data_IF_579223205508
#
_entry.id   IF_579223205508
#
_cell.length_a   1.000
_cell.length_b   1.000
_cell.length_c   1.000
_cell.angle_alpha   90.00
_cell.angle_beta   90.00
_cell.angle_gamma   90.00
#
_symmetry.space_group_name_H-M   'P 1'
#
loop_
_entity.id
_entity.type
_entity.pdbx_description
1 polymer ?
#
# COMPACT_ATOMS: atom_id res chain seq x y z
N UNK A 1 6.76 -20.11 -3.90
CA UNK A 1 6.21 -18.64 -4.14
C UNK A 1 5.40 -18.00 -3.17
N UNK A 2 4.29 -19.69 -2.38
CA UNK A 2 3.29 -18.88 -1.22
C UNK A 2 3.74 -19.83 0.24
N UNK A 3 3.66 -19.66 1.08
CA UNK A 3 3.09 -19.91 2.65
C UNK A 3 2.45 -19.67 3.41
N UNK A 4 1.77 -20.71 4.21
CA UNK A 4 0.80 -20.63 4.91
C UNK A 4 0.96 -21.34 6.12
N UNK A 5 0.86 -20.51 7.03
CA UNK A 5 1.12 -20.72 8.61
C UNK A 5 0.11 -20.58 9.39
N UNK A 6 -0.25 -21.72 10.95
CA UNK A 6 -1.03 -21.41 11.14
C UNK A 6 -0.66 -20.78 12.65
N UNK A 7 -0.91 -19.87 13.86
CA UNK A 7 -0.17 -19.85 14.37
C UNK A 7 -1.59 -19.80 15.65
N UNK A 8 -1.24 -20.99 17.04
CA UNK A 8 -2.05 -21.61 17.71
C UNK A 8 -0.99 -20.85 19.38
N UNK A 9 -2.24 -20.94 19.94
CA UNK A 9 -2.32 -20.43 21.62
C UNK A 9 -2.60 -18.99 21.73
N UNK A 10 -2.91 -18.30 20.77
CA UNK A 10 -3.37 -17.18 20.47
C UNK A 10 -4.49 -16.92 21.79
N UNK A 11 -4.64 -15.22 22.31
CA UNK A 11 -5.47 -15.15 23.44
C UNK A 11 -7.13 -15.38 22.78
N UNK A 12 -7.75 -16.02 23.92
CA UNK A 12 -9.17 -16.07 23.42
C UNK A 12 -9.39 -17.40 22.54
N UNK A 13 -8.53 -18.43 22.41
CA UNK A 13 -8.71 -19.91 21.71
C UNK A 13 -8.49 -19.31 20.01
N UNK A 14 -8.38 -18.22 19.95
CA UNK A 14 -8.13 -18.05 18.65
C UNK A 14 -7.06 -18.52 17.75
N UNK A 15 -6.86 -18.63 16.15
CA UNK A 15 -5.94 -18.86 15.27
C UNK A 15 -5.82 -17.85 14.44
N UNK A 16 -4.49 -17.79 14.05
CA UNK A 16 -4.29 -16.87 13.63
C UNK A 16 -3.27 -17.89 11.87
N UNK A 17 -3.86 -16.86 10.60
CA UNK A 17 -3.07 -17.53 9.58
C UNK A 17 -2.39 -16.59 9.04
N UNK A 18 -1.36 -16.88 8.51
CA UNK A 18 -0.16 -15.66 8.21
C UNK A 18 -0.30 -16.49 6.64
N UNK A 19 -0.92 -15.80 5.52
CA UNK A 19 -0.37 -16.38 3.87
C UNK A 19 0.35 -15.02 3.60
N UNK A 20 1.73 -15.38 3.05
CA UNK A 20 3.20 -14.96 2.85
C UNK A 20 2.95 -15.10 0.84
N UNK A 21 2.68 -14.27 0.29
CA UNK A 21 2.51 -14.39 -0.96
C UNK A 21 3.81 -13.74 -1.75
N UNK A 22 4.39 -14.55 -2.70
CA UNK A 22 5.98 -13.51 -3.18
C UNK A 22 5.07 -12.71 -4.26
N UNK A 23 5.43 -11.36 -4.93
CA UNK A 23 4.63 -10.50 -5.38
C UNK A 23 4.92 -10.65 -6.67
N UNK A 24 5.80 -11.36 -7.24
CA UNK A 24 5.49 -11.99 -8.94
C UNK A 24 4.40 -13.01 -8.94
N UNK A 25 3.75 -13.44 -7.73
CA UNK A 25 2.36 -14.39 -7.94
C UNK A 25 0.83 -13.33 -8.26
N UNK A 26 1.09 -12.03 -7.02
CA UNK A 26 -0.23 -11.31 -7.20
C UNK A 26 0.41 -9.95 -6.50
N UNK A 27 0.02 -9.09 -7.46
CA UNK A 27 -0.57 -7.37 -7.01
C UNK A 27 -1.39 -7.55 -6.00
N UNK A 28 -1.58 -6.47 -5.20
CA UNK A 28 -2.07 -6.03 -4.37
C UNK A 28 -3.57 -6.07 -4.22
N UNK A 29 -4.13 -5.79 -5.67
CA UNK A 29 -5.92 -6.30 -6.00
C UNK A 29 -5.35 -7.99 -6.46
N UNK A 30 -4.60 -8.39 -7.14
CA UNK A 30 -4.62 -9.87 -6.81
C UNK A 30 -4.57 -10.72 -6.12
N UNK A 31 -4.02 -10.11 -5.18
CA UNK A 31 -3.64 -11.13 -3.69
C UNK A 31 -4.57 -10.94 -3.10
N UNK A 32 -5.44 -9.46 -3.31
CA UNK A 32 -6.86 -9.59 -2.78
C UNK A 32 -7.98 -10.52 -2.78
N UNK A 33 -8.10 -10.61 -4.32
CA UNK A 33 -8.75 -11.71 -5.51
C UNK A 33 -8.20 -13.32 -5.16
N UNK A 34 -6.76 -13.45 -4.85
CA UNK A 34 -6.76 -14.75 -4.41
C UNK A 34 -6.96 -15.41 -2.81
N UNK A 35 -6.93 -14.42 -1.70
CA UNK A 35 -7.32 -14.01 -0.91
C UNK A 35 -9.17 -14.66 -0.98
N UNK A 36 -9.77 -13.63 -1.47
CA UNK A 36 -10.89 -13.94 -1.51
C UNK A 36 -12.04 -15.43 -1.92
N UNK A 37 -10.98 -16.33 -3.23
CA UNK A 37 -11.08 -17.69 -3.21
C UNK A 37 -10.91 -18.28 -1.99
N UNK A 38 -10.12 -18.28 -0.69
CA UNK A 38 -10.25 -18.91 0.08
C UNK A 38 -10.72 -18.67 1.34
N UNK A 39 -11.74 -17.52 1.81
CA UNK A 39 -12.88 -17.55 2.10
C UNK A 39 -14.08 -17.85 1.53
N UNK A 40 -15.01 -18.71 2.86
CA UNK A 40 -16.49 -18.75 2.57
C UNK A 40 -17.55 -17.87 2.92
N UNK A 41 -18.41 -17.66 2.23
CA UNK A 41 -19.91 -16.27 2.78
C UNK A 41 -20.65 -16.73 3.74
N UNK A 42 -20.81 -17.88 4.54
CA UNK A 42 -21.38 -18.44 5.82
C UNK A 42 -20.32 -19.86 6.33
N UNK A 43 -20.67 -20.12 7.53
CA UNK A 43 -19.97 -21.53 8.17
C UNK A 43 -20.15 -22.50 8.17
N UNK A 44 -21.05 -22.57 6.95
CA UNK A 44 -21.58 -24.12 6.98
C UNK A 44 -21.75 -24.16 5.00
N UNK A 45 -20.68 -23.67 4.74
CA UNK A 45 -20.73 -23.19 2.74
C UNK A 45 -19.93 -24.67 2.40
N UNK A 46 -20.92 -25.58 1.48
CA UNK A 46 -20.20 -26.85 1.37
C UNK A 46 -18.88 -26.87 0.25
N UNK A 47 -18.30 -27.36 0.66
CA UNK A 47 -17.08 -28.04 -0.39
C UNK A 47 -17.33 -28.00 -1.42
N UNK A 48 -16.76 -26.95 -2.51
CA UNK A 48 -16.69 -27.21 -4.18
C UNK A 48 -16.34 -28.42 -4.39
N UNK A 49 -16.74 -28.90 -5.26
CA UNK A 49 -16.35 -30.31 -5.58
C UNK A 49 -15.27 -30.18 -6.82
N UNK A 50 -13.88 -30.29 -6.46
CA UNK A 50 -12.75 -30.58 -6.84
C UNK A 50 -12.49 -30.89 -8.20
N UNK A 51 -12.44 -30.09 -8.70
CA UNK A 51 -11.97 -30.77 -10.33
C UNK A 51 -10.78 -31.22 -10.21
N UNK A 52 -10.72 -32.39 -11.14
CA UNK A 52 -9.12 -33.29 -11.08
C UNK A 52 -8.03 -32.24 -11.39
N UNK A 53 -7.38 -32.06 -10.94
CA UNK A 53 -5.77 -30.82 -10.82
C UNK A 53 -5.29 -31.86 -12.00
N UNK A 54 -5.11 -31.70 -13.31
CA UNK A 54 -3.67 -32.23 -14.17
C UNK A 54 -2.70 -30.94 -13.72
N UNK A 55 -1.55 -31.12 -13.57
CA UNK A 55 -0.31 -30.90 -13.43
C UNK A 55 0.40 -30.67 -14.78
N UNK A 56 0.26 -29.17 -15.14
CA UNK A 56 1.04 -28.74 -16.68
C UNK A 56 2.63 -29.37 -16.36
N UNK A 57 3.40 -29.75 -17.34
CA UNK A 57 4.53 -30.10 -17.34
C UNK A 57 5.27 -29.09 -16.90
N UNK A 58 6.37 -28.77 -16.03
CA UNK A 58 7.55 -27.88 -15.44
C UNK A 58 7.99 -27.28 -16.84
N UNK A 59 8.30 -26.12 -17.25
CA UNK A 59 8.79 -26.16 -18.46
C UNK A 59 10.61 -26.19 -18.35
N UNK A 60 10.98 -26.40 -19.48
CA UNK A 60 12.31 -26.81 -19.17
C UNK A 60 13.22 -25.25 -18.66
N UNK A 61 14.66 -25.38 -18.57
CA UNK A 61 14.90 -23.88 -18.88
C UNK A 61 15.42 -23.39 -20.15
N UNK A 62 15.59 -24.21 -21.25
CA UNK A 62 15.31 -24.25 -22.45
C UNK A 62 14.04 -22.92 -22.52
N UNK A 63 13.06 -23.53 -22.59
CA UNK A 63 11.68 -23.20 -23.11
C UNK A 63 11.53 -21.49 -22.83
N UNK A 64 11.75 -21.51 -21.31
CA UNK A 64 11.54 -20.66 -20.13
C UNK A 64 12.79 -19.35 -20.88
N UNK A 65 13.36 -19.66 -21.46
CA UNK A 65 14.81 -18.42 -22.47
C UNK A 65 13.98 -18.23 -23.27
N UNK A 66 13.50 -19.48 -24.42
CA UNK A 66 12.94 -19.02 -25.88
C UNK A 66 11.75 -18.41 -25.19
N UNK A 67 10.52 -18.39 -24.12
CA UNK A 67 9.35 -17.86 -23.94
C UNK A 67 9.73 -15.91 -23.19
N UNK A 68 11.11 -16.44 -22.44
CA UNK A 68 11.68 -14.77 -22.36
C UNK A 68 12.20 -13.75 -23.14
N UNK A 69 12.80 -14.34 -24.14
CA UNK A 69 13.32 -13.81 -25.50
C UNK A 69 11.98 -13.43 -26.42
N UNK A 70 11.20 -14.00 -26.82
CA UNK A 70 10.01 -13.96 -27.42
C UNK A 70 9.22 -12.78 -26.81
N UNK A 71 9.15 -12.63 -25.78
CA UNK A 71 8.38 -11.60 -24.92
C UNK A 71 8.90 -10.62 -24.91
N UNK A 72 10.51 -10.36 -25.17
CA UNK A 72 11.54 -9.19 -24.93
C UNK A 72 11.15 -8.85 -26.76
N UNK A 73 11.87 -9.69 -27.89
CA UNK A 73 11.62 -9.31 -28.60
C UNK A 73 9.95 -8.64 -29.32
N UNK A 74 8.85 -9.37 -28.46
CA UNK A 74 7.87 -8.86 -29.06
C UNK A 74 7.79 -7.12 -28.02
N UNK A 75 7.96 -7.18 -27.09
CA UNK A 75 8.83 -5.64 -26.75
C UNK A 75 9.10 -5.01 -27.18
N UNK A 76 9.82 -5.17 -27.18
CA UNK A 76 11.04 -4.25 -28.66
C UNK A 76 10.39 -3.76 -29.64
N UNK A 77 9.45 -4.79 -30.40
CA UNK A 77 8.92 -4.78 -32.35
C UNK A 77 7.46 -3.75 -31.51
N UNK A 78 7.34 -3.74 -30.43
CA UNK A 78 6.02 -2.51 -30.60
C UNK A 78 6.32 -1.17 -30.04
N UNK A 79 7.89 -1.35 -29.01
CA UNK A 79 8.36 -0.05 -28.75
C UNK A 79 9.00 0.64 -30.26
N UNK A 80 9.66 -0.26 -31.12
CA UNK A 80 10.05 0.15 -32.46
C UNK A 80 8.80 0.62 -33.42
N UNK A 81 7.98 0.19 -33.57
CA UNK A 81 6.61 0.45 -33.89
C UNK A 81 5.87 1.75 -33.65
N UNK A 82 6.03 1.86 -31.98
CA UNK A 82 5.66 3.12 -31.30
C UNK A 82 6.62 4.32 -31.81
N UNK A 83 7.67 3.81 -31.94
CA UNK A 83 9.22 5.05 -32.20
C UNK A 83 8.62 5.30 -33.67
N UNK A 84 8.54 4.70 -34.62
CA UNK A 84 8.53 4.95 -36.40
C UNK A 84 6.81 5.75 -36.27
N UNK A 85 5.74 5.82 -35.65
CA UNK A 85 4.94 6.61 -35.77
C UNK A 85 5.21 8.01 -35.02
N UNK A 86 5.29 8.80 -36.20
CA UNK A 86 5.68 10.58 -35.56
C UNK A 86 4.67 11.02 -34.87
N UNK A 87 3.55 10.88 -34.77
CA UNK A 87 1.91 11.78 -33.95
C UNK A 87 1.90 10.94 -32.48
N UNK A 88 2.77 9.45 -32.37
CA UNK A 88 2.73 9.13 -31.17
C UNK A 88 4.04 9.42 -30.64
N UNK A 89 5.03 9.76 -31.38
CA UNK A 89 6.18 10.10 -30.86
C UNK A 89 6.06 11.35 -30.63
N UNK A 90 5.81 12.69 -30.66
CA UNK A 90 5.09 13.71 -30.50
C UNK A 90 4.48 13.81 -29.37
N UNK A 91 2.97 13.00 -28.92
CA UNK A 91 2.65 12.68 -27.55
C UNK A 91 3.44 12.17 -26.52
N UNK A 92 4.17 11.58 -27.01
CA UNK A 92 5.13 10.85 -25.55
C UNK A 92 6.48 11.71 -25.43
N UNK A 93 6.78 12.29 -26.15
CA UNK A 93 8.06 13.43 -25.96
C UNK A 93 7.69 14.25 -24.78
N UNK A 94 6.61 14.81 -24.65
CA UNK A 94 6.25 15.74 -23.58
C UNK A 94 5.93 14.68 -22.05
N UNK A 95 5.65 13.80 -22.34
CA UNK A 95 4.96 12.94 -21.09
C UNK A 95 6.40 12.36 -20.95
N UNK A 96 7.30 12.02 -21.79
CA UNK A 96 8.75 11.35 -21.13
C UNK A 96 9.47 12.69 -20.98
N UNK A 97 9.62 13.83 -21.12
CA UNK A 97 10.50 14.93 -20.98
C UNK A 97 9.45 15.17 -19.55
N UNK A 98 8.29 15.08 -19.29
CA UNK A 98 8.12 15.30 -17.72
C UNK A 98 7.97 13.98 -16.94
N UNK A 99 8.23 12.67 -17.18
CA UNK A 99 9.11 12.29 -16.19
C UNK A 99 10.25 12.40 -15.67
N UNK A 100 11.21 12.39 -17.03
CA UNK A 100 12.68 12.99 -17.18
C UNK A 100 12.65 13.62 -15.87
N UNK A 101 11.94 14.77 -16.19
CA UNK A 101 12.24 16.45 -15.38
C UNK A 101 11.67 15.96 -13.82
N UNK A 102 10.61 15.09 -13.84
CA UNK A 102 10.64 14.83 -12.59
C UNK A 102 11.31 13.40 -11.80
N UNK A 103 12.20 12.93 -12.38
CA UNK A 103 13.00 11.97 -12.23
C UNK A 103 14.56 12.90 -11.80
N UNK A 104 14.56 13.36 -12.73
CA UNK A 104 15.95 14.30 -12.74
C UNK A 104 15.41 15.73 -11.57
N UNK A 105 14.55 16.28 -11.52
CA UNK A 105 14.17 17.32 -10.71
C UNK A 105 14.13 16.62 -9.04
N UNK A 106 14.84 17.29 -8.33
CA UNK A 106 14.82 16.45 -7.17
C UNK A 106 13.41 17.57 -6.16
N UNK A 107 12.59 17.38 -6.44
CA UNK A 107 11.52 17.65 -5.24
C UNK A 107 12.25 16.54 -3.82
N UNK A 108 13.01 17.32 -3.28
CA UNK A 108 13.88 15.79 -2.15
C UNK A 108 12.96 16.08 -1.21
N UNK A 109 12.64 15.22 -0.74
CA UNK A 109 11.71 14.91 0.39
C UNK A 109 12.55 15.47 1.27
N UNK A 110 12.13 15.61 2.80
CA UNK A 110 13.22 16.32 3.79
C UNK A 110 13.90 15.55 4.46
N UNK A 111 15.23 15.52 5.13
CA UNK A 111 16.06 14.70 5.27
C UNK A 111 15.54 14.28 6.88
N UNK A 112 14.88 13.07 7.15
CA UNK A 112 14.16 12.84 8.25
C UNK A 112 14.62 11.50 8.82
N UNK A 113 14.88 10.96 10.78
CA UNK A 113 14.83 9.62 10.52
C UNK A 113 14.42 8.72 9.82
N UNK A 114 13.18 8.82 8.91
CA UNK A 114 12.11 8.05 8.27
C UNK A 114 12.93 7.35 7.60
N UNK A 115 14.14 8.37 6.75
CA UNK A 115 14.42 7.74 5.75
C UNK A 115 16.13 7.06 6.04
N UNK A 116 15.66 4.98 6.51
CA UNK A 116 17.30 4.32 6.97
C UNK A 116 16.81 3.08 6.15
N UNK A 117 17.99 2.91 5.78
CA UNK A 117 18.39 1.21 5.17
C UNK A 117 17.54 0.28 6.11
N UNK A 118 16.52 -0.68 5.32
CA UNK A 118 16.01 -1.95 5.72
C UNK A 118 16.67 -2.90 5.94
N UNK A 119 16.49 -3.25 7.06
CA UNK A 119 16.64 -4.72 7.15
C UNK A 119 15.81 -6.09 7.05
N UNK A 120 16.05 -7.43 7.61
CA UNK A 120 15.64 -8.33 7.47
C UNK A 120 14.53 -8.00 8.50
N UNK A 121 14.72 -7.89 9.92
CA UNK A 121 13.06 -7.64 11.28
C UNK A 121 12.10 -6.95 10.71
N UNK A 122 11.51 -7.34 10.70
CA UNK A 122 9.92 -6.46 10.75
C UNK A 122 9.10 -6.16 12.20
N UNK A 123 8.85 -5.06 12.32
CA UNK A 123 7.76 -4.70 13.30
C UNK A 123 6.80 -4.18 13.06
N UNK A 124 5.35 -4.89 13.45
CA UNK A 124 3.99 -4.89 13.06
C UNK A 124 3.39 -4.23 13.72
N UNK A 125 2.66 -3.34 13.71
CA UNK A 125 1.56 -2.65 14.92
C UNK A 125 0.42 -2.38 13.97
N UNK A 126 -1.01 -2.20 14.59
CA UNK A 126 -1.67 -1.58 13.87
C UNK A 126 -3.17 -1.30 14.77
N UNK A 127 -3.77 -0.27 14.72
CA UNK A 127 -5.37 0.67 15.22
C UNK A 127 -6.05 0.22 14.42
N UNK A 128 -7.29 -0.09 15.11
CA UNK A 128 -8.84 -0.47 14.60
C UNK A 128 -9.26 0.23 14.78
N UNK A 129 -10.60 1.16 14.09
CA UNK A 129 -11.29 1.92 13.91
C UNK A 129 -12.34 1.67 13.32
N UNK A 130 -13.60 2.42 13.68
CA UNK A 130 -14.77 2.05 12.87
C UNK A 130 -14.98 2.58 11.66
N UNK A 131 -15.38 1.92 10.74
CA UNK A 131 -15.63 2.46 9.34
C UNK A 131 -16.61 3.47 8.67
N UNK A 132 -17.96 3.20 9.64
CA UNK A 132 -18.57 4.05 9.74
C UNK A 132 -18.50 5.19 10.34
N UNK A 133 -17.75 5.71 11.12
CA UNK A 133 -17.01 6.74 12.11
C UNK A 133 -16.40 7.13 11.10
N UNK A 134 -14.94 6.90 10.36
CA UNK A 134 -13.94 7.30 9.44
C UNK A 134 -14.77 7.92 8.20
N UNK A 135 -16.51 7.33 7.41
CA UNK A 135 -16.49 7.79 6.74
C UNK A 135 -17.56 9.12 7.02
N UNK A 136 -17.88 9.12 8.12
CA UNK A 136 -18.66 10.49 8.83
C UNK A 136 -17.81 11.43 8.91
N UNK A 137 -16.49 11.51 9.41
CA UNK A 137 -16.00 12.45 9.41
C UNK A 137 -15.56 12.70 7.98
N UNK A 138 -15.10 12.00 7.44
CA UNK A 138 -14.77 11.90 5.76
C UNK A 138 -15.61 12.94 4.87
N UNK A 139 -16.81 12.53 5.49
CA UNK A 139 -18.23 13.65 4.76
C UNK A 139 -18.20 15.11 5.33
N UNK A 140 -17.81 14.89 6.57
CA UNK A 140 -17.97 16.34 7.37
C UNK A 140 -16.90 17.02 6.75
N UNK A 141 -15.95 16.65 6.47
CA UNK A 141 -14.41 17.59 6.42
C UNK A 141 -14.55 17.73 3.98
N UNK A 142 -15.37 16.99 3.59
CA UNK A 142 -15.73 16.93 2.44
C UNK A 142 -14.34 15.77 1.72
N UNK A 143 -13.96 15.51 2.23
CA UNK A 143 -13.29 14.17 2.15
C UNK A 143 -13.04 13.04 1.74
N UNK A 144 -12.74 12.21 1.67
CA UNK A 144 -12.65 10.55 1.78
C UNK A 144 -12.22 9.82 2.80
N UNK A 145 -12.66 8.22 3.03
CA UNK A 145 -11.78 7.72 4.25
C UNK A 145 -10.11 7.50 3.60
N UNK A 146 -9.49 8.08 2.92
CA UNK A 146 -7.94 7.68 2.44
C UNK A 146 -7.65 9.24 3.14
N UNK A 147 -8.52 10.09 3.16
CA UNK A 147 -7.74 11.40 3.65
C UNK A 147 -7.78 11.98 4.95
N UNK A 148 -9.18 11.21 5.57
CA UNK A 148 -8.94 10.79 7.20
C UNK A 148 -7.76 9.95 7.73
N UNK A 149 -7.46 8.54 6.71
CA UNK A 149 -6.75 7.63 7.26
C UNK A 149 -4.71 8.27 7.14
N UNK A 150 -4.74 9.36 6.19
CA UNK A 150 -3.66 10.32 5.68
C UNK A 150 -3.25 10.97 7.02
N UNK A 151 -4.49 11.84 7.72
CA UNK A 151 -4.44 12.41 8.41
C UNK A 151 -4.07 12.12 10.00
N UNK A 152 -4.32 10.55 10.34
CA UNK A 152 -4.30 10.22 11.00
C UNK A 152 -2.57 9.85 11.11
N UNK A 153 -2.15 8.82 10.16
CA UNK A 153 -0.47 9.18 9.76
C UNK A 153 0.35 9.71 10.50
N UNK A 154 -0.28 11.13 9.19
CA UNK A 154 0.90 12.31 9.91
C UNK A 154 0.64 13.01 10.94
N UNK A 155 -0.60 12.66 11.98
CA UNK A 155 -0.22 13.09 13.52
C UNK A 155 0.83 11.91 14.21
N UNK A 156 0.46 10.49 13.84
CA UNK A 156 1.52 9.34 14.18
C UNK A 156 2.72 10.02 13.48
N UNK A 157 3.14 10.38 12.49
CA UNK A 157 4.41 10.79 12.22
C UNK A 157 4.96 11.75 12.70
N UNK A 158 3.88 12.84 13.38
CA UNK A 158 4.44 14.02 14.14
C UNK A 158 4.88 13.42 15.22
N UNK A 159 4.02 12.45 16.02
CA UNK A 159 4.12 12.33 17.32
C UNK A 159 6.06 12.01 17.42
N UNK A 160 6.10 10.51 16.13
CA UNK A 160 7.68 9.73 16.28
C UNK A 160 8.56 10.65 15.48
N UNK A 161 8.41 11.89 15.02
CA UNK A 161 9.73 12.82 15.04
C UNK A 161 10.22 13.90 16.11
N UNK A 162 8.84 14.35 16.44
CA UNK A 162 8.85 15.39 17.52
C UNK A 162 9.69 14.40 18.51
N UNK A 163 9.41 13.10 19.02
CA UNK A 163 9.72 12.34 20.40
C UNK A 163 11.43 11.71 19.70
N UNK A 164 11.91 12.30 18.26
CA UNK A 164 13.30 12.28 17.46
C UNK A 164 14.14 13.39 17.71
N UNK A 165 13.26 14.30 18.59
CA UNK A 165 13.72 16.07 18.58
C UNK A 165 13.79 16.57 17.10
N UNK A 166 13.58 16.08 16.41
CA UNK A 166 13.45 16.76 14.63
C UNK A 166 12.53 18.25 14.72
N UNK A 167 12.75 19.21 13.61
CA UNK A 167 12.31 20.23 13.69
C UNK A 167 10.77 20.24 12.94
N UNK A 168 9.88 19.33 13.67
CA UNK A 168 8.56 19.32 13.03
C UNK A 168 7.69 20.06 12.35
N UNK A 169 8.09 21.49 13.37
CA UNK A 169 7.13 22.50 12.75
C UNK A 169 7.61 23.56 11.11
N UNK A 170 8.62 22.29 10.57
CA UNK A 170 9.46 22.75 9.18
C UNK A 170 9.36 21.67 8.40
N UNK A 171 9.00 20.89 8.75
CA UNK A 171 8.90 19.03 7.99
C UNK A 171 7.49 18.94 7.11
N UNK A 172 7.77 18.45 6.15
CA UNK A 172 6.62 18.11 5.19
C UNK A 172 7.35 16.63 4.89
N UNK A 173 7.23 15.60 5.66
CA UNK A 173 7.54 14.27 4.69
C UNK A 173 6.46 14.19 3.42
N UNK A 174 7.40 13.61 2.41
CA UNK A 174 6.87 13.17 1.31
C UNK A 174 6.06 11.85 1.59
N UNK A 175 4.86 11.32 1.56
CA UNK A 175 4.20 10.16 1.14
C UNK A 175 4.28 9.82 -0.49
N UNK A 176 4.32 8.47 -0.63
CA UNK A 176 3.78 7.88 -1.83
C UNK A 176 2.73 6.71 -1.82
N UNK A 177 1.78 6.96 -2.49
CA UNK A 177 0.09 6.40 -2.18
C UNK A 177 0.14 5.79 -3.71
N UNK A 178 0.01 4.48 -4.22
CA UNK A 178 0.02 3.20 -4.88
C UNK A 178 -1.62 4.00 -5.55
N UNK A 179 -1.88 4.17 -6.69
CA UNK A 179 -3.49 4.61 -7.31
C UNK A 179 -3.36 3.21 -8.69
N UNK A 180 -4.67 3.25 -8.93
CA UNK A 180 -5.02 2.09 -9.31
C UNK A 180 -5.63 2.92 -10.57
N UNK A 181 -5.23 2.46 -11.88
CA UNK A 181 -5.48 3.45 -13.06
C UNK A 181 -6.12 2.64 -13.86
N UNK A 182 -6.60 1.27 -13.76
CA UNK A 182 -8.08 0.86 -14.19
C UNK A 182 -8.82 1.65 -13.91
N UNK A 183 -10.38 1.10 -15.05
CA UNK A 183 -11.46 1.50 -15.05
C UNK A 183 -12.24 0.02 -14.16
N UNK A 184 -13.37 0.82 -13.49
CA UNK A 184 -13.32 -0.28 -12.28
C UNK A 184 -14.38 -1.66 -13.23
N UNK A 185 -14.46 -1.18 -14.60
CA UNK A 185 -14.97 -2.09 -15.57
C UNK A 185 -14.07 -3.21 -15.93
N UNK A 186 -12.43 -3.26 -15.69
CA UNK A 186 -11.74 -4.40 -15.80
C UNK A 186 -10.92 -4.95 -14.92
N UNK A 187 -11.71 -4.68 -13.33
CA UNK A 187 -11.05 -5.38 -12.20
C UNK A 187 -10.65 -6.76 -12.15
N UNK A 188 -10.83 -7.89 -13.22
CA UNK A 188 -10.46 -9.38 -13.00
C UNK A 188 -9.44 -9.19 -14.21
N UNK A 189 -8.56 -8.65 -14.63
CA UNK A 189 -7.60 -9.02 -15.74
C UNK A 189 -6.08 -8.92 -14.81
N UNK A 190 -5.24 -10.01 -15.38
CA UNK A 190 -3.77 -9.94 -14.68
C UNK A 190 -3.15 -8.87 -15.14
N UNK A 191 -2.46 -8.13 -14.34
CA UNK A 191 -1.59 -6.89 -15.41
C UNK A 191 -1.54 -5.64 -14.05
N UNK A 192 -0.27 -5.67 -13.85
CA UNK A 192 0.54 -4.64 -13.24
C UNK A 192 0.34 -3.08 -13.30
N UNK A 193 -0.67 -2.63 -14.11
CA UNK A 193 -0.83 -1.11 -13.87
C UNK A 193 -1.02 -0.40 -12.87
N UNK A 194 -0.03 0.53 -11.94
CA UNK A 194 0.12 1.19 -10.83
C UNK A 194 0.24 2.52 -11.55
N UNK A 195 -0.45 3.41 -10.87
CA UNK A 195 -0.24 5.35 -11.00
C UNK A 195 0.57 5.27 -9.41
N UNK A 196 1.07 6.40 -8.93
CA UNK A 196 1.47 7.23 -8.07
C UNK A 196 1.45 8.34 -8.02
N UNK A 197 0.99 8.68 -6.48
CA UNK A 197 0.35 10.39 -6.06
C UNK A 197 1.43 9.97 -5.50
N UNK A 198 2.74 10.98 -5.15
CA UNK A 198 3.31 11.55 -4.19
C UNK A 198 2.66 13.14 -3.24
N UNK A 199 2.54 12.95 -1.90
CA UNK A 199 1.98 13.52 -1.06
C UNK A 199 2.55 14.50 -0.08
N UNK A 200 3.26 15.43 0.10
CA UNK A 200 3.81 16.38 1.35
C UNK A 200 2.42 16.59 2.45
N UNK A 201 3.06 15.58 3.48
CA UNK A 201 2.43 15.35 4.79
C UNK A 201 2.59 16.37 5.97
N UNK A 202 1.46 17.24 6.39
CA UNK A 202 1.54 18.80 6.72
C UNK A 202 1.84 18.04 8.57
N UNK A 203 3.27 17.85 8.64
CA UNK A 203 3.58 17.32 10.51
C UNK A 203 3.50 18.08 10.83
N UNK A 204 3.73 19.48 10.62
CA UNK A 204 3.98 20.89 11.47
C UNK A 204 2.65 21.00 11.87
N UNK A 205 1.34 21.04 11.36
CA UNK A 205 -0.03 21.01 12.07
C UNK A 205 -0.59 20.12 12.97
N UNK A 206 -0.70 20.90 14.24
CA UNK A 206 -0.23 20.31 15.70
C UNK A 206 -1.97 20.02 15.36
N UNK A 207 -3.13 20.40 15.06
CA UNK A 207 -4.54 20.31 15.75
C UNK A 207 -5.01 19.38 14.63
N UNK A 208 -5.91 17.86 14.71
CA UNK A 208 -6.02 16.61 13.60
C UNK A 208 -6.99 17.07 13.30
N UNK A 209 -7.99 18.25 13.42
CA UNK A 209 -9.10 18.79 12.16
C UNK A 209 -8.39 19.45 10.80
N UNK A 210 -7.58 20.62 11.36
CA UNK A 210 -7.16 21.79 10.45
C UNK A 210 -6.33 20.35 9.80
N UNK A 211 -5.50 19.59 10.56
CA UNK A 211 -4.47 18.77 9.72
C UNK A 211 -5.47 18.00 8.59
N UNK A 212 -6.42 16.89 9.34
CA UNK A 212 -7.42 16.73 8.32
C UNK A 212 -8.00 17.72 7.03
N UNK A 213 -8.65 19.20 7.25
CA UNK A 213 -8.77 20.03 6.00
C UNK A 213 -7.63 20.08 5.06
N UNK A 214 -6.16 20.31 5.26
CA UNK A 214 -4.76 20.51 5.12
C UNK A 214 -4.86 19.21 3.89
N UNK A 215 -4.71 18.26 4.14
CA UNK A 215 -4.75 16.86 3.75
C UNK A 215 -5.80 17.09 2.49
N UNK A 216 -7.24 17.08 2.66
CA UNK A 216 -8.14 16.96 1.65
C UNK A 216 -7.70 18.02 0.65
N UNK A 217 -7.55 19.01 0.77
CA UNK A 217 -7.13 19.99 0.36
C UNK A 217 -5.67 19.65 -1.01
N UNK A 218 -5.01 19.07 0.00
CA UNK A 218 -3.60 18.26 -0.78
C UNK A 218 -3.73 17.35 -1.43
N UNK A 219 -4.74 16.37 -1.69
CA UNK A 219 -4.75 15.32 -1.62
C UNK A 219 -5.96 15.54 -3.67
N UNK A 220 -6.38 16.83 -3.27
CA UNK A 220 -7.21 16.71 -4.37
C UNK A 220 -6.57 17.39 -6.05
N UNK A 221 -5.83 18.65 -5.27
CA UNK A 221 -4.42 19.16 -6.10
C UNK A 221 -3.62 17.95 -6.32
N UNK A 222 -3.45 16.87 -5.45
CA UNK A 222 -2.00 16.02 -6.26
C UNK A 222 -3.34 15.13 -7.26
N UNK A 223 -4.36 14.95 -6.94
CA UNK A 223 -5.45 14.00 -7.97
C UNK A 223 -5.52 14.69 -9.62
N UNK A 224 -5.35 16.21 -9.74
CA UNK A 224 -5.43 17.25 -10.23
C UNK A 224 -4.09 16.76 -11.07
N UNK A 225 -2.98 16.09 -10.66
CA UNK A 225 -1.84 16.09 -11.28
C UNK A 225 -1.65 14.92 -11.41
N UNK A 226 -2.33 13.53 -11.48
CA UNK A 226 -1.70 12.25 -11.34
C UNK A 226 -0.41 12.08 -12.57
N UNK A 227 0.13 11.25 -12.65
CA UNK A 227 1.13 10.33 -13.15
C UNK A 227 0.49 9.80 -13.79
N UNK A 228 1.34 9.03 -15.43
CA UNK A 228 0.90 8.40 -16.33
C UNK A 228 1.44 6.69 -15.40
N UNK A 229 0.43 5.95 -15.52
CA UNK A 229 1.14 4.27 -15.30
C UNK A 229 2.08 4.03 -16.15
N UNK A 230 2.67 4.05 -17.18
CA UNK A 230 3.71 4.01 -17.94
C UNK A 230 5.24 4.05 -17.08
N UNK A 231 4.99 5.21 -16.19
CA UNK A 231 6.50 6.11 -15.76
C UNK A 231 6.15 4.72 -14.65
N UNK A 232 5.39 4.14 -13.63
CA UNK A 232 5.92 3.31 -12.87
C UNK A 232 6.53 1.80 -13.05
N UNK A 233 5.95 1.52 -14.19
CA UNK A 233 6.06 0.02 -15.08
C UNK A 233 7.95 0.09 -15.26
N UNK A 234 8.51 1.38 -15.97
CA UNK A 234 9.48 1.78 -15.62
C UNK A 234 10.71 1.59 -14.56
N UNK A 235 9.94 1.87 -13.76
CA UNK A 235 10.60 2.40 -12.21
C UNK A 235 10.67 0.61 -11.44
N UNK A 236 9.45 0.21 -11.59
CA UNK A 236 9.99 -1.24 -11.15
C UNK A 236 10.48 -2.04 -12.03
N UNK A 237 10.71 -2.29 -13.64
CA UNK A 237 11.48 -3.01 -13.85
C UNK A 237 13.15 -2.61 -13.65
N UNK A 238 13.80 -1.25 -13.60
CA UNK A 238 14.52 -1.13 -12.75
C UNK A 238 15.22 -1.22 -11.26
N UNK A 239 13.81 -1.50 -10.53
CA UNK A 239 14.45 -1.70 -9.13
C UNK A 239 14.49 -3.35 -9.30
N UNK A 240 13.90 -4.00 -10.32
CA UNK A 240 14.32 -5.36 -10.27
C UNK A 240 15.81 -5.59 -10.58
N UNK A 241 16.62 -4.58 -10.67
CA UNK A 241 18.24 -4.62 -11.46
C UNK A 241 19.05 -4.36 -9.98
N UNK A 242 20.43 -4.97 -9.71
CA UNK A 242 21.23 -4.49 -8.52
C UNK A 242 21.70 -2.73 -8.84
N UNK A 243 21.61 -2.23 -9.99
CA UNK A 243 21.22 -0.46 -9.85
C UNK A 243 20.42 -0.15 -9.27
N UNK A 244 19.17 -0.41 -9.66
CA UNK A 244 17.89 -0.22 -9.56
C UNK A 244 17.59 -0.58 -7.56
N UNK A 245 18.10 -1.38 -7.13
CA UNK A 245 17.96 -1.91 -5.70
C UNK A 245 19.04 -0.84 -5.21
N UNK A 246 20.11 -0.30 -5.25
CA UNK A 246 21.03 0.53 -5.20
C UNK A 246 20.22 1.64 -5.32
N UNK A 247 19.90 2.53 -6.06
CA UNK A 247 18.75 3.41 -6.23
C UNK A 247 18.10 3.87 -5.22
N UNK A 248 17.11 2.64 -5.22
CA UNK A 248 15.93 2.92 -4.30
C UNK A 248 16.79 3.00 -2.70
N UNK A 249 17.44 1.83 -2.46
CA UNK A 249 18.27 2.01 -0.76
C UNK A 249 18.80 3.87 -0.71
N UNK A 250 18.82 4.44 -2.11
CA UNK A 250 19.48 5.95 -1.23
C UNK A 250 18.89 7.06 -2.32
N UNK A 251 17.78 6.79 -2.67
CA UNK A 251 16.70 7.64 -3.17
C UNK A 251 16.17 8.72 -1.71
N UNK A 252 16.38 9.92 -2.45
CA UNK A 252 15.64 11.21 -1.34
C UNK A 252 14.22 12.07 -2.04
N UNK A 253 13.10 11.34 -2.56
CA UNK A 253 12.10 11.59 -3.25
C UNK A 253 10.71 11.10 -2.31
N UNK A 254 11.22 10.25 -1.37
CA UNK A 254 10.15 9.63 -0.51
C UNK A 254 10.27 9.12 0.83
N UNK A 255 9.75 9.67 1.76
CA UNK A 255 9.89 9.66 3.38
C UNK A 255 9.65 7.54 3.69
N UNK A 256 8.31 8.10 3.26
CA UNK A 256 6.82 6.92 3.65
C UNK A 256 6.00 6.18 2.66
N UNK A 257 5.45 5.49 2.81
CA UNK A 257 4.46 4.84 1.71
C UNK A 257 3.21 4.66 2.59
N UNK A 258 2.19 4.71 1.51
CA UNK A 258 0.32 4.47 2.38
C UNK A 258 0.07 3.82 1.28
N UNK A 259 -0.63 2.96 1.27
CA UNK A 259 -1.36 2.25 0.56
C UNK A 259 -2.76 1.86 1.39
N UNK A 260 -3.99 1.85 0.77
CA UNK A 260 -4.97 1.39 1.25
C UNK A 260 -6.30 0.70 -0.01
N UNK A 261 -6.52 -0.28 0.72
CA UNK A 261 -7.42 -1.45 -0.11
C UNK A 261 -8.84 -1.68 0.52
N UNK A 262 -9.52 -1.70 -0.19
CA UNK A 262 -10.96 -1.96 0.25
C UNK A 262 -11.23 -3.95 0.24
N UNK A 263 -11.03 -4.15 1.43
CA UNK A 263 -11.49 -5.77 1.75
C UNK A 263 -12.78 -5.74 1.44
N UNK A 264 -13.54 -7.39 1.71
CA UNK A 264 -15.13 -7.85 2.26
C UNK A 264 -15.89 -7.18 3.00
N UNK A 265 -17.22 -6.22 2.58
CA UNK A 265 -18.06 -5.21 3.24
C UNK A 265 -18.61 -6.07 4.58
N UNK A 266 -18.61 -7.76 4.77
CA UNK A 266 -19.45 -8.72 5.31
C UNK A 266 -18.14 -9.25 6.31
N UNK A 267 -18.42 -10.25 6.81
CA UNK A 267 -17.70 -11.26 7.75
C UNK A 267 -17.79 -12.15 6.41
N UNK A 268 -16.77 -12.76 6.88
CA UNK A 268 -15.99 -14.27 5.81
C UNK A 268 -15.69 -15.54 7.23
N UNK A 269 -15.66 -16.89 6.36
CA UNK A 269 -15.06 -17.59 6.99
C UNK A 269 -14.15 -18.27 6.64
N UNK A 270 -13.19 -19.23 7.34
CA UNK A 270 -12.08 -19.70 7.17
C UNK A 270 -12.41 -21.38 7.68
N UNK A 271 -12.44 -22.54 6.73
CA UNK A 271 -12.73 -23.56 7.40
C UNK A 271 -14.34 -23.68 8.52
N UNK A 272 -14.89 -22.86 8.12
CA UNK A 272 -16.31 -22.92 9.17
C UNK A 272 -15.93 -21.96 9.86
N UNK A 273 -14.72 -21.17 10.62
CA UNK A 273 -14.17 -20.67 11.59
C UNK A 273 -14.71 -18.84 10.92
N UNK A 274 -15.25 -18.28 11.86
CA UNK A 274 -15.38 -16.22 11.37
C UNK A 274 -13.81 -15.82 10.91
N UNK A 275 -13.65 -15.17 10.29
CA UNK A 275 -12.83 -14.40 10.29
C UNK A 275 -12.56 -13.32 10.95
N UNK A 276 -12.17 -12.62 12.23
CA UNK A 276 -12.09 -11.77 13.09
C UNK A 276 -11.92 -10.21 12.64
N UNK A 277 -10.41 -11.06 12.05
CA UNK A 277 -9.58 -9.92 11.35
C UNK A 277 -8.80 -9.70 10.05
N UNK A 278 -8.57 -8.77 9.24
CA UNK A 278 -7.47 -8.99 8.08
C UNK A 278 -6.40 -7.71 8.18
N UNK A 279 -5.08 -8.39 8.36
CA UNK A 279 -4.17 -7.61 8.36
C UNK A 279 -3.20 -7.69 7.40
N UNK A 280 -3.70 -6.74 6.58
CA UNK A 280 -1.96 -6.86 5.52
C UNK A 280 -1.16 -6.24 5.65
N UNK A 281 -0.14 -7.22 5.45
CA UNK A 281 1.63 -6.87 5.77
C UNK A 281 1.99 -6.42 4.83
N UNK A 282 2.39 -5.21 4.47
CA UNK A 282 3.73 -4.29 3.18
C UNK A 282 4.67 -3.99 4.20
N UNK A 283 5.87 -4.93 3.50
CA UNK A 283 6.96 -4.21 4.10
C UNK A 283 7.70 -3.01 3.45
N UNK A 284 8.39 -2.26 4.24
CA UNK A 284 9.22 -0.53 3.60
C UNK A 284 10.47 -1.53 2.31
N UNK A 285 10.18 -0.64 1.51
CA UNK A 285 11.20 -0.64 0.14
C UNK A 285 12.46 -0.02 0.17
N UNK A 286 13.56 -0.42 -0.51
CA UNK A 286 14.14 0.32 -0.41
C UNK A 286 14.94 1.08 1.10
N UNK A 287 15.20 2.49 1.04
CA UNK A 287 14.79 3.06 2.25
C UNK A 287 14.60 4.35 3.03
N UNK A 288 12.79 3.85 2.48
CA UNK A 288 11.47 4.30 2.82
C UNK A 288 11.52 4.15 4.02
N UNK A 289 10.83 4.72 4.99
CA UNK A 289 10.53 4.61 6.49
C UNK A 289 9.21 3.50 6.52
N UNK A 290 8.19 3.67 7.62
CA UNK A 290 7.61 2.64 7.90
C UNK A 290 6.24 2.89 6.86
N UNK A 291 5.54 1.62 6.39
CA UNK A 291 4.53 1.61 5.50
C UNK A 291 3.15 1.46 6.42
N UNK A 292 2.38 2.45 6.22
CA UNK A 292 0.58 2.14 6.67
C UNK A 292 0.02 1.63 5.28
N UNK A 293 -0.36 0.40 5.62
CA UNK A 293 -1.87 -0.30 4.75
C UNK A 293 -2.82 -0.25 6.13
N UNK A 294 -3.88 0.74 4.98
CA UNK A 294 -5.29 0.81 5.31
C UNK A 294 -6.20 -0.54 5.21
N UNK A 295 -6.99 -1.11 5.70
CA UNK A 295 -7.42 -2.23 4.93
C UNK A 295 -9.06 -2.23 5.94
N UNK A 296 -10.41 -2.13 4.89
CA UNK A 296 -11.15 -2.21 5.52
C UNK A 296 -12.07 -3.59 5.61
N UNK A 297 -12.46 -4.37 6.27
CA UNK A 297 -13.01 -5.64 6.52
C UNK A 297 -14.19 -5.60 7.94
N UNK A 298 -15.91 -6.28 6.99
CA UNK A 298 -16.79 -6.38 8.25
C UNK A 298 -17.02 -5.22 8.85
N UNK A 299 -17.25 -3.94 8.33
CA UNK A 299 -17.35 -2.39 8.93
C UNK A 299 -16.62 -1.91 9.77
N UNK A 300 -14.98 -2.32 10.00
CA UNK A 300 -13.95 -1.90 10.50
C UNK A 300 -12.99 -1.59 9.48
N UNK A 301 -12.08 -0.62 9.79
CA UNK A 301 -10.62 -0.02 9.31
C UNK A 301 -9.67 -0.36 9.80
N UNK A 302 -8.80 -1.01 9.69
CA UNK A 302 -7.44 -1.74 9.76
C UNK A 302 -6.35 -0.70 9.46
N UNK A 303 -5.64 -0.20 10.09
CA UNK A 303 -4.44 0.59 9.64
C UNK A 303 -2.98 -0.04 10.42
N UNK A 304 -2.94 -1.11 9.18
CA UNK A 304 -1.67 -2.03 9.90
C UNK A 304 -0.19 -1.14 9.19
N UNK A 305 0.62 -1.11 10.35
CA UNK A 305 2.22 -0.23 10.04
C UNK A 305 3.00 -1.40 10.32
N UNK A 306 3.61 -1.57 9.36
CA UNK A 306 4.92 -2.56 9.44
C UNK A 306 6.25 -1.40 9.01
N UNK A 307 7.04 -1.88 9.79
CA UNK A 307 8.30 -1.38 9.88
C UNK A 307 9.86 -1.97 9.74
N UNK A 308 10.78 -1.22 9.79
CA UNK A 308 12.30 -2.09 10.15
C UNK A 308 12.36 -2.26 11.62
N UNK A 309 12.59 -3.34 12.31
CA UNK A 309 12.48 -3.70 13.65
C UNK A 309 13.66 -2.84 14.59
N UNK A 310 14.88 -2.48 13.77
CA UNK A 310 15.84 -1.87 13.90
C UNK A 310 16.14 -0.49 14.30
N UNK A 311 15.63 -0.12 12.89
CA UNK A 311 15.86 1.61 12.09
C UNK A 311 14.06 2.19 13.37
N UNK A 312 13.23 1.42 13.50
CA UNK A 312 11.94 1.64 14.57
C UNK A 312 11.87 1.19 16.12
N UNK A 313 13.31 1.03 16.68
CA UNK A 313 12.37 0.58 18.30
C UNK A 313 11.34 1.32 18.61
N UNK A 314 10.98 2.24 18.67
CA UNK A 314 9.93 3.31 19.27
C UNK A 314 8.68 3.39 18.36
N UNK A 315 8.83 2.29 17.22
CA UNK A 315 7.29 2.38 16.71
C UNK A 315 5.97 2.44 17.08
N UNK A 316 6.31 1.94 18.53
CA UNK A 316 5.14 2.36 19.86
C UNK A 316 4.73 3.75 19.95
N UNK A 317 5.42 4.88 19.66
CA UNK A 317 4.83 6.27 19.83
C UNK A 317 4.80 7.03 18.59
N UNK A 318 4.79 6.60 17.31
CA UNK A 318 3.77 6.45 16.56
C UNK A 318 2.40 5.89 16.25
N UNK A 319 2.06 4.75 17.23
CA UNK A 319 0.84 4.22 17.07
C UNK A 319 0.74 4.98 17.92
N UNK A 320 1.07 5.24 19.73
CA UNK A 320 0.04 6.26 20.07
C UNK A 320 -0.37 7.59 19.61
N UNK A 321 0.72 8.32 18.77
CA UNK A 321 0.20 9.51 18.43
C UNK A 321 -1.03 9.31 17.30
N UNK A 322 -0.56 7.74 16.32
CA UNK A 322 -2.09 7.40 15.51
C UNK A 322 -3.55 7.08 16.36
N UNK A 323 -3.81 6.65 17.85
CA UNK A 323 -4.54 6.06 18.18
C UNK A 323 -5.16 7.58 18.90
N UNK A 324 -4.40 8.55 19.64
CA UNK A 324 -4.69 10.31 19.89
C UNK A 324 -5.50 10.64 18.92
N UNK A 325 -4.80 10.90 17.85
CA UNK A 325 -5.56 11.63 16.40
C UNK A 325 -7.21 10.71 15.77
N UNK A 326 -6.96 9.65 15.84
CA UNK A 326 -7.90 8.14 16.03
C UNK A 326 -9.41 9.26 16.85
N UNK A 327 -9.19 8.76 18.24
CA UNK A 327 -9.60 9.67 19.10
C UNK A 327 -10.04 10.90 18.73
N UNK A 328 -9.37 11.69 18.77
CA UNK A 328 -9.52 13.45 18.35
C UNK A 328 -10.64 13.75 17.15
N UNK A 329 -10.26 12.84 15.94
CA UNK A 329 -11.39 12.68 15.31
C UNK A 329 -12.37 12.13 15.14
N UNK A 330 -12.59 11.15 15.86
CA UNK A 330 -13.73 10.08 15.69
C UNK A 330 -14.36 10.34 16.75
N UNK A 331 -13.84 11.02 18.31
CA UNK A 331 -14.77 11.01 19.53
C UNK A 331 -14.94 9.50 19.74
N UNK A 332 -15.93 9.44 20.44
CA UNK A 332 -15.93 8.16 21.35
C UNK A 332 -16.36 7.02 20.70
N UNK A 333 -16.68 7.14 19.04
CA UNK A 333 -17.00 6.15 18.24
C UNK A 333 -15.39 5.20 17.71
N UNK A 334 -14.25 5.75 18.47
CA UNK A 334 -13.09 5.72 17.87
C UNK A 334 -13.01 4.08 18.34
N UNK A 335 -13.40 3.38 19.45
CA UNK A 335 -13.36 2.18 19.73
C UNK A 335 -14.66 1.43 19.15
N UNK A 336 -14.27 0.64 18.19
CA UNK A 336 -15.40 0.21 17.45
C UNK A 336 -14.97 -1.37 18.23
N UNK A 337 -16.29 -2.01 19.32
CA UNK A 337 -16.34 -3.09 20.04
C UNK A 337 -16.24 -4.45 18.56
N UNK A 338 -15.71 -5.43 18.80
CA UNK A 338 -15.74 -6.49 18.13
C UNK A 338 -17.33 -6.68 17.83
N UNK A 339 -17.45 -6.98 16.62
CA UNK A 339 -18.94 -7.40 16.51
C UNK A 339 -19.16 -9.04 17.13
N UNK A 340 -19.69 -9.21 18.32
CA UNK A 340 -20.16 -10.05 19.04
C UNK A 340 -19.46 -11.46 18.66
N UNK A 341 -18.86 -12.24 19.79
CA UNK A 341 -18.11 -13.52 19.47
C UNK A 341 -18.94 -14.45 19.43
#
# INVERSE_FOLDING_TARGET
MWELWFLTGLTGGRVGVLLKLHHSVADGIAAVAVMASLFDTGPGTPEPVAEPWAPQRIPTRWQLLADNLSAKLGQARRAAAALAHPIRLARAVPVLAGVARRVLSPSRAPRTSLNRRVETNRRIRFVRLSLAAVKRVAHTHQGKVNDVVLAIWTGGLRHLLASRTEPVARLEPITTIPTSSRPASESGTVGNEFGAMSLPLPVWEADAERRLDLVVGRTREAKAGQHPAAAMGVIARLSATPLGRYLAAHQHAVNVQVTNVAGPPVPVYLFGARVLAILPIVGPVGNMGPVLCAFSYAGQLFLVVTADAHGFPDLDVLMAGMEADGRALLGSHADSEPPDA
#
